data_IF_773569065991
#
_entry.id   IF_773569065991
#
_cell.length_a   1.000
_cell.length_b   1.000
_cell.length_c   1.000
_cell.angle_alpha   90.00
_cell.angle_beta   90.00
_cell.angle_gamma   90.00
#
_symmetry.space_group_name_H-M   'P 1'
#
loop_
_entity.id
_entity.type
_entity.pdbx_description
1 polymer ?
#
# COMPACT_ATOMS: atom_id res chain seq x y z
N UNK A 1 -4.31 84.69 -76.64
CA UNK A 1 -5.14 83.19 -77.32
C UNK A 1 -5.63 82.96 -75.95
N UNK A 2 -7.38 83.88 -76.10
CA UNK A 2 -7.65 83.79 -74.85
C UNK A 2 -8.51 82.01 -74.58
N UNK A 3 -7.96 80.82 -73.95
CA UNK A 3 -8.29 79.37 -73.77
C UNK A 3 -9.41 79.09 -73.40
N UNK A 4 -10.31 79.30 -74.34
CA UNK A 4 -11.87 78.95 -73.73
C UNK A 4 -11.88 78.07 -72.43
N UNK A 5 -12.66 78.85 -71.27
CA UNK A 5 -12.25 77.71 -69.66
C UNK A 5 -13.27 76.64 -69.85
N UNK A 6 -14.14 75.86 -70.99
CA UNK A 6 -14.06 74.82 -70.99
C UNK A 6 -13.20 73.86 -71.34
N UNK A 7 -11.82 74.34 -72.35
CA UNK A 7 -11.12 73.24 -72.64
C UNK A 7 -9.99 73.00 -71.49
N UNK A 8 -9.89 73.56 -70.56
CA UNK A 8 -9.53 73.40 -69.22
C UNK A 8 -10.07 72.38 -68.49
N UNK A 9 -11.75 72.12 -68.57
CA UNK A 9 -11.86 71.11 -68.08
C UNK A 9 -11.92 69.53 -68.75
N UNK A 10 -12.04 69.73 -69.97
CA UNK A 10 -12.06 68.41 -70.89
C UNK A 10 -10.52 68.14 -70.11
N UNK A 11 -9.28 68.93 -70.87
CA UNK A 11 -7.84 68.58 -70.11
C UNK A 11 -7.79 68.21 -68.93
N UNK A 12 -8.62 68.80 -67.91
CA UNK A 12 -8.36 67.84 -66.71
C UNK A 12 -9.33 66.47 -66.57
N UNK A 13 -10.47 66.55 -67.54
CA UNK A 13 -10.91 65.50 -67.47
C UNK A 13 -9.77 63.85 -68.05
N UNK A 14 -9.48 64.93 -69.26
CA UNK A 14 -8.13 63.61 -69.65
C UNK A 14 -7.44 63.25 -68.74
N UNK A 15 -7.25 64.13 -68.42
CA UNK A 15 -5.65 64.10 -67.22
C UNK A 15 -6.02 63.06 -65.89
N UNK A 16 -7.43 62.98 -65.89
CA UNK A 16 -7.52 62.27 -64.68
C UNK A 16 -8.51 60.85 -65.50
N UNK A 17 -8.85 60.75 -66.01
CA UNK A 17 -8.75 59.55 -66.87
C UNK A 17 -7.69 58.53 -66.90
N UNK A 18 -6.46 59.30 -67.47
CA UNK A 18 -4.91 58.90 -67.70
C UNK A 18 -4.56 58.24 -66.26
N UNK A 19 -4.61 59.45 -65.43
CA UNK A 19 -4.49 59.07 -63.76
C UNK A 19 -4.80 57.77 -63.37
N UNK A 20 -6.13 57.99 -63.40
CA UNK A 20 -7.07 56.84 -63.02
C UNK A 20 -6.90 55.29 -64.32
N UNK A 21 -5.92 55.39 -65.08
CA UNK A 21 -5.78 54.19 -65.93
C UNK A 21 -4.30 53.93 -65.42
N UNK A 22 -3.84 55.18 -64.94
CA UNK A 22 -2.44 54.59 -64.57
C UNK A 22 -2.16 54.46 -62.98
N UNK A 23 -3.55 54.16 -62.64
CA UNK A 23 -3.32 53.86 -61.03
C UNK A 23 -3.23 52.27 -61.31
N UNK A 24 -2.63 51.14 -61.50
CA UNK A 24 -2.33 49.74 -61.07
C UNK A 24 -3.47 49.66 -59.67
N UNK A 25 -5.18 49.26 -60.11
CA UNK A 25 -5.95 48.91 -59.11
C UNK A 25 -5.44 47.82 -58.24
N UNK A 26 -5.51 48.55 -56.67
CA UNK A 26 -5.26 47.86 -55.58
C UNK A 26 -5.48 46.69 -55.01
N UNK A 27 -5.13 45.73 -56.33
CA UNK A 27 -5.72 44.18 -56.11
C UNK A 27 -4.34 43.58 -55.19
N UNK A 28 -3.50 43.97 -55.02
CA UNK A 28 -2.64 43.69 -53.86
C UNK A 28 -3.41 42.93 -52.46
N UNK A 29 -4.21 43.96 -51.89
CA UNK A 29 -4.65 43.83 -50.46
C UNK A 29 -6.03 42.56 -50.50
N UNK A 30 -6.57 42.81 -51.68
CA UNK A 30 -7.69 41.45 -51.60
C UNK A 30 -7.20 39.82 -52.10
N UNK A 31 -5.62 40.00 -52.72
CA UNK A 31 -5.44 38.81 -53.40
C UNK A 31 -4.53 38.13 -52.15
N UNK A 32 -3.92 39.22 -51.41
CA UNK A 32 -3.23 38.78 -50.39
C UNK A 32 -4.15 38.28 -49.50
N UNK A 33 -5.17 38.74 -48.81
CA UNK A 33 -6.13 39.04 -47.84
C UNK A 33 -6.68 37.10 -48.62
N UNK A 34 -6.69 36.83 -49.50
CA UNK A 34 -7.36 35.67 -49.90
C UNK A 34 -6.26 34.59 -49.47
N UNK A 35 -5.16 35.14 -50.40
CA UNK A 35 -4.14 33.46 -49.83
C UNK A 35 -3.80 33.64 -48.45
N UNK A 36 -4.12 34.72 -47.53
CA UNK A 36 -3.86 34.25 -46.36
C UNK A 36 -4.53 33.46 -45.81
N UNK A 37 -5.86 33.85 -46.00
CA UNK A 37 -7.07 33.19 -45.84
C UNK A 37 -6.90 31.26 -46.24
N UNK A 38 -6.50 30.98 -47.38
CA UNK A 38 -6.05 29.92 -47.41
C UNK A 38 -4.78 28.78 -47.08
N UNK A 39 -4.09 30.32 -46.34
CA UNK A 39 -2.40 29.43 -45.58
C UNK A 39 -3.71 28.90 -44.76
N UNK A 40 -4.30 29.97 -43.91
CA UNK A 40 -5.27 29.26 -42.73
C UNK A 40 -6.10 28.66 -43.02
N UNK A 41 -6.73 28.02 -43.92
CA UNK A 41 -7.70 27.12 -44.25
C UNK A 41 -6.86 25.81 -43.96
N UNK A 42 -5.33 26.08 -44.51
CA UNK A 42 -4.59 25.13 -45.13
C UNK A 42 -4.01 24.49 -43.77
N UNK A 43 -3.60 25.63 -42.61
CA UNK A 43 -3.14 24.90 -41.48
C UNK A 43 -4.04 24.82 -40.76
N UNK A 44 -5.47 24.97 -40.81
CA UNK A 44 -6.93 24.22 -39.77
C UNK A 44 -7.01 23.14 -40.11
N UNK A 45 -7.10 22.84 -41.78
CA UNK A 45 -7.05 21.33 -42.12
C UNK A 45 -6.16 20.60 -41.25
N UNK A 46 -4.34 20.96 -41.06
CA UNK A 46 -3.51 20.45 -40.54
C UNK A 46 -3.98 20.23 -38.86
N UNK A 47 -4.54 21.08 -38.39
CA UNK A 47 -4.68 21.31 -37.32
C UNK A 47 -5.89 20.28 -36.53
N UNK A 48 -6.63 20.14 -37.52
CA UNK A 48 -8.39 19.21 -37.56
C UNK A 48 -7.92 17.86 -37.44
N UNK A 49 -6.98 17.84 -38.78
CA UNK A 49 -6.62 16.15 -38.82
C UNK A 49 -5.88 15.45 -37.41
N UNK A 50 -4.83 16.35 -36.84
CA UNK A 50 -4.18 16.55 -35.85
C UNK A 50 -4.86 16.30 -34.50
N UNK A 51 -5.82 16.94 -34.02
CA UNK A 51 -6.62 16.84 -32.90
C UNK A 51 -7.95 15.88 -33.47
N UNK A 52 -7.91 15.59 -34.56
CA UNK A 52 -8.82 13.96 -34.68
C UNK A 52 -7.74 13.32 -34.28
N UNK A 53 -6.39 12.36 -34.66
CA UNK A 53 -5.55 11.84 -34.50
C UNK A 53 -5.23 11.60 -32.77
N UNK A 54 -5.16 12.85 -32.00
CA UNK A 54 -5.19 13.12 -30.74
C UNK A 54 -6.18 12.24 -30.31
N UNK A 55 -7.53 12.40 -30.33
CA UNK A 55 -8.13 12.26 -29.81
C UNK A 55 -8.76 10.54 -29.87
N UNK A 56 -8.48 10.22 -30.95
CA UNK A 56 -8.30 8.68 -31.26
C UNK A 56 -7.42 7.84 -30.46
N UNK A 57 -5.97 8.83 -30.38
CA UNK A 57 -4.84 7.95 -29.33
C UNK A 57 -4.91 8.48 -28.32
N UNK A 58 -6.02 9.31 -27.54
CA UNK A 58 -6.22 9.44 -26.30
C UNK A 58 -7.53 8.10 -25.53
N UNK A 59 -8.56 7.80 -26.74
CA UNK A 59 -9.40 7.17 -26.56
C UNK A 59 -8.37 5.67 -26.75
N UNK A 60 -7.43 5.28 -27.33
CA UNK A 60 -7.19 4.39 -27.66
C UNK A 60 -6.08 3.74 -26.13
N UNK A 61 -6.12 4.82 -26.03
CA UNK A 61 -4.73 4.94 -24.06
C UNK A 61 -6.12 4.63 -23.14
N UNK A 62 -6.90 5.28 -23.09
CA UNK A 62 -7.98 4.99 -21.97
C UNK A 62 -8.34 3.72 -22.10
N UNK A 63 -8.22 2.94 -23.15
CA UNK A 63 -8.92 2.35 -23.71
C UNK A 63 -8.38 1.11 -22.90
N UNK A 64 -6.53 0.89 -23.22
CA UNK A 64 -5.67 0.20 -23.23
C UNK A 64 -5.70 0.21 -21.16
N UNK A 65 -5.47 1.78 -20.29
CA UNK A 65 -5.86 2.13 -19.47
C UNK A 65 -6.64 1.23 -18.51
N UNK A 66 -7.89 1.21 -19.00
CA UNK A 66 -9.66 0.49 -18.53
C UNK A 66 -8.80 -0.57 -18.82
N UNK A 67 -8.41 -1.68 -19.72
CA UNK A 67 -8.18 -2.98 -19.54
C UNK A 67 -6.99 -3.67 -18.81
N UNK A 68 -5.31 -2.87 -18.41
CA UNK A 68 -4.99 -2.80 -18.19
C UNK A 68 -5.59 -2.55 -15.75
N UNK A 69 -6.05 -2.00 -15.93
CA UNK A 69 -6.71 -1.69 -14.97
C UNK A 69 -8.11 -2.65 -14.39
N UNK A 70 -8.47 -3.36 -14.98
CA UNK A 70 -9.10 -4.25 -14.90
C UNK A 70 -8.92 -5.81 -14.67
N UNK A 71 -7.54 -6.30 -15.56
CA UNK A 71 -6.71 -7.03 -15.33
C UNK A 71 -6.17 -7.47 -13.98
N UNK A 72 -5.49 -6.19 -13.44
CA UNK A 72 -5.14 -5.65 -12.07
C UNK A 72 -5.96 -5.87 -11.18
N UNK A 73 -7.24 -5.50 -11.18
CA UNK A 73 -7.97 -5.79 -10.31
C UNK A 73 -8.49 -7.36 -9.91
N UNK A 74 -8.93 -8.15 -11.80
CA UNK A 74 -8.53 -9.34 -11.21
C UNK A 74 -7.31 -10.47 -10.57
N UNK A 75 -6.40 -9.79 -10.88
CA UNK A 75 -5.35 -10.00 -10.19
C UNK A 75 -5.76 -9.91 -8.59
N UNK A 76 -5.90 -8.78 -8.27
CA UNK A 76 -5.70 -8.43 -6.55
C UNK A 76 -6.81 -9.53 -6.19
N UNK A 77 -7.80 -9.73 -6.95
CA UNK A 77 -9.43 -10.11 -6.66
C UNK A 77 -9.25 -12.01 -5.92
N UNK A 78 -8.21 -12.81 -7.20
CA UNK A 78 -7.70 -13.57 -7.07
C UNK A 78 -6.76 -13.69 -5.80
N UNK A 79 -5.68 -12.83 -5.38
CA UNK A 79 -4.62 -12.85 -4.36
C UNK A 79 -5.77 -12.95 -3.27
N UNK A 80 -6.34 -11.88 -3.31
CA UNK A 80 -7.61 -12.08 -1.87
C UNK A 80 -8.13 -13.02 -1.49
N UNK A 81 -8.54 -13.53 -2.94
CA UNK A 81 -9.56 -15.17 -2.86
C UNK A 81 -8.22 -16.13 -1.85
N UNK A 82 -7.29 -16.66 -2.56
CA UNK A 82 -6.43 -17.27 -1.95
C UNK A 82 -5.84 -16.95 -0.55
N UNK A 83 -5.33 -15.37 -0.42
CA UNK A 83 -5.53 -15.27 0.93
C UNK A 83 -6.51 -15.53 2.11
N UNK A 84 -7.55 -15.41 1.59
CA UNK A 84 -9.02 -16.00 2.93
C UNK A 84 -8.87 -17.70 2.76
N UNK A 85 -8.81 -18.02 1.40
CA UNK A 85 -8.62 -19.90 1.44
C UNK A 85 -7.41 -20.39 2.44
N UNK A 86 -6.61 -19.90 2.12
CA UNK A 86 -5.28 -20.26 3.66
C UNK A 86 -5.29 -19.66 4.92
N UNK A 87 -6.21 -18.63 5.31
CA UNK A 87 -6.83 -17.98 6.45
C UNK A 87 -7.72 -19.01 6.91
N UNK A 88 -8.48 -19.48 6.07
CA UNK A 88 -9.78 -20.59 6.53
C UNK A 88 -8.63 -21.65 6.50
N UNK A 89 -8.34 -22.49 5.71
CA UNK A 89 -7.72 -24.04 5.99
C UNK A 89 -6.59 -23.13 7.17
N UNK A 90 -6.08 -22.45 7.48
CA UNK A 90 -5.28 -22.03 8.92
C UNK A 90 -6.20 -22.37 9.86
N UNK A 91 -7.51 -21.79 10.19
CA UNK A 91 -8.20 -21.83 11.34
C UNK A 91 -8.64 -22.97 11.36
N UNK A 92 -9.29 -23.58 10.58
CA UNK A 92 -9.62 -25.21 10.31
C UNK A 92 -8.14 -25.91 11.21
N UNK A 93 -7.35 -25.51 10.60
CA UNK A 93 -5.81 -26.79 11.71
C UNK A 93 -5.58 -26.25 13.21
N UNK A 94 -5.58 -24.80 13.25
CA UNK A 94 -6.20 -24.46 14.43
C UNK A 94 -7.44 -25.24 15.72
N UNK A 95 -8.17 -24.90 15.09
CA UNK A 95 -9.29 -25.81 15.49
C UNK A 95 -9.46 -27.01 15.84
N UNK A 96 -9.27 -27.82 14.99
CA UNK A 96 -8.58 -29.05 14.90
C UNK A 96 -7.60 -29.03 15.95
N UNK A 97 -6.36 -28.87 15.60
CA UNK A 97 -5.33 -28.76 17.06
C UNK A 97 -6.11 -28.18 18.28
N UNK A 98 -6.78 -27.72 18.58
CA UNK A 98 -7.36 -26.79 19.80
C UNK A 98 -8.57 -28.12 20.27
N UNK A 99 -9.32 -28.62 19.40
CA UNK A 99 -9.69 -29.70 19.87
C UNK A 99 -9.22 -31.06 20.36
N UNK A 100 -8.58 -31.49 19.36
CA UNK A 100 -7.35 -32.21 20.08
C UNK A 100 -6.73 -32.26 21.33
N UNK A 101 -6.24 -30.92 21.50
CA UNK A 101 -5.16 -30.69 23.07
C UNK A 101 -6.43 -31.01 24.22
N UNK A 102 -8.05 -30.35 23.81
CA UNK A 102 -8.75 -30.26 24.87
C UNK A 102 -9.02 -31.52 24.91
N UNK A 103 -9.23 -32.34 24.21
CA UNK A 103 -9.71 -33.65 24.26
C UNK A 103 -9.20 -34.80 24.71
N UNK A 104 -7.30 -34.05 24.82
CA UNK A 104 -6.20 -34.44 25.43
C UNK A 104 -5.93 -34.62 27.24
N UNK A 105 -6.25 -33.06 27.13
CA UNK A 105 -6.65 -32.81 28.44
C UNK A 105 -7.45 -33.37 29.23
N UNK A 106 -9.11 -33.24 29.04
CA UNK A 106 -9.92 -34.33 29.37
C UNK A 106 -9.63 -35.78 29.96
N UNK A 107 -9.19 -36.14 28.49
CA UNK A 107 -8.95 -37.47 28.82
C UNK A 107 -7.80 -37.50 30.03
N UNK A 108 -6.50 -36.71 30.63
CA UNK A 108 -5.61 -36.75 31.16
C UNK A 108 -6.32 -36.21 32.08
N UNK A 109 -6.74 -34.85 32.39
CA UNK A 109 -7.82 -34.90 33.68
C UNK A 109 -8.55 -35.96 34.24
N UNK A 110 -8.99 -37.10 33.31
CA UNK A 110 -10.12 -38.20 33.88
C UNK A 110 -8.70 -39.24 34.09
N UNK A 111 -7.69 -39.85 33.47
CA UNK A 111 -6.81 -40.88 34.26
C UNK A 111 -5.88 -39.86 35.76
N UNK A 112 -6.00 -38.89 35.46
CA UNK A 112 -5.48 -38.09 36.55
C UNK A 112 -6.47 -38.25 37.92
N UNK A 113 -7.29 -38.16 37.99
CA UNK A 113 -9.00 -38.67 38.32
C UNK A 113 -8.88 -39.95 39.11
N UNK A 114 -9.05 -40.76 38.04
CA UNK A 114 -8.86 -41.79 38.21
C UNK A 114 -7.65 -42.49 39.29
N UNK A 115 -6.43 -42.04 38.61
CA UNK A 115 -5.18 -42.25 39.57
C UNK A 115 -5.16 -41.66 40.99
N UNK A 116 -5.45 -40.58 41.08
CA UNK A 116 -5.89 -39.67 42.49
C UNK A 116 -6.92 -40.81 43.26
N UNK A 117 -8.08 -41.48 42.88
CA UNK A 117 -8.88 -41.70 43.59
C UNK A 117 -8.24 -43.51 44.09
N UNK A 118 -7.36 -44.16 42.76
CA UNK A 118 -6.51 -45.54 43.28
C UNK A 118 -5.48 -45.28 44.56
N UNK A 119 -4.99 -43.93 44.24
CA UNK A 119 -3.46 -43.42 44.83
C UNK A 119 -4.63 -43.11 46.37
N UNK A 120 -5.78 -42.69 46.54
CA UNK A 120 -6.18 -42.32 47.67
C UNK A 120 -6.54 -43.97 48.60
N UNK A 121 -7.03 -44.55 47.80
CA UNK A 121 -7.32 -46.69 47.54
C UNK A 121 -6.18 -46.90 48.63
N UNK A 122 -4.90 -46.34 47.65
CA UNK A 122 -3.85 -47.04 48.20
C UNK A 122 -3.02 -46.01 49.34
N UNK A 123 -3.11 -45.13 49.51
CA UNK A 123 -2.81 -44.13 50.81
C UNK A 123 -3.66 -44.47 51.97
N UNK A 124 -4.84 -44.63 51.87
CA UNK A 124 -5.49 -45.98 53.34
C UNK A 124 -4.57 -46.89 53.45
N UNK A 125 -4.15 -47.46 52.59
CA UNK A 125 -2.50 -48.31 53.20
C UNK A 125 -0.99 -47.67 53.34
N UNK A 126 -1.05 -46.77 53.38
CA UNK A 126 0.11 -46.14 53.99
C UNK A 126 -0.09 -44.09 54.08
N UNK A 127 -0.74 -44.11 55.63
CA UNK A 127 -0.22 -42.90 55.92
C UNK A 127 1.44 -42.52 56.51
N UNK A 128 2.00 -42.36 55.30
CA UNK A 128 3.26 -41.04 55.96
C UNK A 128 3.57 -39.94 55.01
N UNK A 129 3.26 -39.17 55.67
CA UNK A 129 4.72 -37.98 54.83
C UNK A 129 4.96 -37.98 53.61
N UNK A 130 4.23 -36.63 52.66
CA UNK A 130 4.54 -35.15 52.12
C UNK A 130 4.08 -34.21 51.83
N UNK A 131 4.05 -33.25 52.32
CA UNK A 131 3.16 -32.23 51.93
C UNK A 131 4.28 -31.15 51.03
N UNK A 132 4.00 -31.02 49.83
CA UNK A 132 4.53 -30.34 48.91
C UNK A 132 4.59 -29.22 49.68
N UNK A 133 6.51 -28.62 49.26
CA UNK A 133 6.35 -27.12 49.74
C UNK A 133 6.00 -26.04 48.51
N UNK A 134 5.36 -25.22 48.64
CA UNK A 134 5.19 -24.30 47.93
C UNK A 134 6.47 -23.79 47.14
N UNK A 135 6.31 -23.82 45.90
CA UNK A 135 7.58 -24.00 45.16
C UNK A 135 7.95 -22.43 44.80
N UNK A 136 8.30 -21.20 45.89
CA UNK A 136 8.19 -19.69 45.66
C UNK A 136 9.49 -19.98 44.06
N UNK A 137 9.30 -18.47 43.74
CA UNK A 137 10.32 -18.54 42.52
C UNK A 137 11.72 -18.45 42.75
N UNK A 138 11.64 -17.89 44.30
CA UNK A 138 13.47 -18.32 44.51
C UNK A 138 14.24 -19.19 44.71
N UNK A 139 12.81 -20.33 45.05
CA UNK A 139 13.09 -21.64 45.19
C UNK A 139 13.75 -22.22 43.69
N UNK A 140 12.90 -22.32 42.61
CA UNK A 140 12.95 -22.17 41.36
C UNK A 140 14.30 -21.92 40.59
N UNK A 141 14.64 -20.90 40.76
CA UNK A 141 15.64 -20.52 40.57
C UNK A 141 17.36 -19.91 41.21
N UNK A 142 16.98 -20.61 42.43
CA UNK A 142 18.18 -20.15 43.32
C UNK A 142 19.59 -20.47 43.06
N UNK A 143 20.04 -20.86 42.04
CA UNK A 143 21.51 -20.56 41.44
C UNK A 143 21.66 -19.02 41.00
N UNK A 144 20.31 -18.60 40.68
CA UNK A 144 20.81 -17.48 39.69
C UNK A 144 21.03 -16.36 40.61
N UNK A 145 20.01 -17.09 41.81
CA UNK A 145 20.33 -15.62 43.19
C UNK A 145 21.50 -15.96 43.67
N UNK A 146 21.91 -17.08 44.07
CA UNK A 146 23.25 -17.35 44.58
C UNK A 146 24.44 -16.30 43.73
N UNK A 147 24.48 -16.39 42.33
CA UNK A 147 25.51 -15.88 41.57
C UNK A 147 25.24 -14.18 41.58
N UNK A 148 24.13 -13.88 41.47
CA UNK A 148 23.26 -12.28 41.52
C UNK A 148 23.93 -11.47 43.05
N UNK A 149 23.85 -12.70 43.47
CA UNK A 149 24.37 -12.22 45.17
C UNK A 149 25.58 -12.42 45.66
N UNK A 150 26.28 -13.10 44.63
CA UNK A 150 28.33 -13.19 44.27
C UNK A 150 28.65 -11.91 43.58
N UNK A 151 27.34 -10.81 43.55
CA UNK A 151 27.95 -9.77 42.59
C UNK A 151 28.28 -9.45 41.09
N UNK A 152 27.87 -11.13 40.55
CA UNK A 152 27.84 -11.44 38.92
C UNK A 152 27.12 -10.00 38.13
N UNK A 153 28.05 -10.17 37.04
CA UNK A 153 27.23 -9.65 35.75
C UNK A 153 25.93 -10.14 35.67
N UNK A 154 24.80 -9.86 35.15
CA UNK A 154 23.47 -10.20 34.57
C UNK A 154 24.12 -11.33 33.02
N UNK A 155 24.77 -10.56 32.21
CA UNK A 155 25.36 -11.72 31.48
C UNK A 155 26.34 -12.39 31.87
N UNK A 156 26.98 -12.75 32.92
CA UNK A 156 27.66 -13.92 33.75
C UNK A 156 26.48 -15.00 33.81
N UNK A 157 25.43 -14.20 34.55
CA UNK A 157 24.76 -15.09 35.30
C UNK A 157 23.74 -15.94 33.92
N UNK A 158 23.16 -15.18 33.09
CA UNK A 158 22.56 -15.77 31.46
C UNK A 158 23.43 -16.63 31.02
N UNK A 159 25.14 -16.81 31.09
CA UNK A 159 25.82 -17.59 29.98
C UNK A 159 25.79 -18.77 31.18
N UNK A 160 25.86 -18.87 31.94
CA UNK A 160 25.60 -20.18 33.54
C UNK A 160 24.28 -20.71 33.70
N UNK A 161 23.58 -19.86 33.48
CA UNK A 161 22.36 -20.53 33.66
C UNK A 161 21.61 -20.91 32.47
N UNK A 162 21.81 -20.54 31.57
CA UNK A 162 21.20 -21.09 29.91
C UNK A 162 20.40 -20.11 29.56
N UNK A 163 19.88 -18.92 30.21
CA UNK A 163 18.81 -17.98 30.25
C UNK A 163 19.61 -16.93 29.80
N UNK A 164 18.31 -15.92 28.76
CA UNK A 164 18.60 -14.73 27.89
C UNK A 164 18.93 -13.47 28.81
N UNK A 165 19.64 -12.94 28.85
CA UNK A 165 19.66 -11.54 29.78
C UNK A 165 18.27 -10.79 30.13
N UNK A 166 16.79 -10.75 29.64
CA UNK A 166 15.73 -10.25 29.53
C UNK A 166 15.45 -11.50 30.68
N UNK A 167 14.97 -12.23 30.89
CA UNK A 167 14.52 -13.26 31.51
C UNK A 167 15.72 -13.16 32.12
N UNK A 168 16.38 -12.94 32.80
CA UNK A 168 17.43 -13.14 34.11
C UNK A 168 16.65 -11.84 34.96
N UNK A 169 16.19 -10.53 34.21
CA UNK A 169 16.13 -9.53 34.81
C UNK A 169 14.79 -10.02 35.40
N UNK A 170 14.03 -10.31 33.79
CA UNK A 170 12.37 -10.40 34.74
C UNK A 170 12.43 -11.37 35.69
N UNK A 171 12.95 -12.59 36.08
CA UNK A 171 13.20 -13.00 37.46
C UNK A 171 13.32 -12.68 38.37
N UNK A 172 14.28 -11.63 38.62
CA UNK A 172 14.90 -10.51 39.63
C UNK A 172 13.71 -9.64 39.93
N UNK A 173 13.39 -9.16 38.82
CA UNK A 173 12.16 -8.49 39.54
C UNK A 173 10.55 -8.88 40.17
N UNK A 174 10.67 -10.11 39.36
CA UNK A 174 9.40 -10.34 40.08
C UNK A 174 9.83 -11.33 41.39
N UNK A 175 10.99 -11.72 41.85
CA UNK A 175 11.12 -12.38 43.16
C UNK A 175 11.42 -10.96 43.79
N UNK A 176 11.49 -9.87 43.74
CA UNK A 176 11.24 -8.77 43.98
C UNK A 176 9.80 -8.01 44.64
N UNK A 177 9.55 -8.38 43.75
CA UNK A 177 8.01 -8.01 43.98
C UNK A 177 7.06 -9.01 44.83
N UNK A 178 7.39 -10.35 45.13
CA UNK A 178 6.82 -11.80 46.13
C UNK A 178 7.54 -11.26 47.28
N UNK A 179 8.99 -10.39 47.45
CA UNK A 179 9.06 -10.42 48.96
C UNK A 179 8.30 -9.18 49.61
N UNK A 180 7.61 -7.94 48.48
CA UNK A 180 7.60 -6.68 49.04
C UNK A 180 5.48 -7.54 49.20
N UNK A 181 5.11 -8.25 48.66
CA UNK A 181 3.43 -8.78 49.22
C UNK A 181 3.75 -9.20 50.47
#
# INVERSE_FOLDING_TARGET
>A
MDLKPWIYIVLLGIAAVLYAFMLPKRREETVSSERVVKEVENTLEGYMAEIQNENEQLVELVSQMKKELDAKQQAHQEQVSDLRQRMLAMEQKMTESQTRLRTAEEKLAQAAAAASLSAEAAAASSEADHAPPVHSIKSRYAELFDLYEQGKSIDMIAKSTGLQRGEVQLIIQLAKQEESV
#
